data_IF_304044862497
#
_entry.id   IF_304044862497
#
_cell.length_a   1.000
_cell.length_b   1.000
_cell.length_c   1.000
_cell.angle_alpha   90.00
_cell.angle_beta   90.00
_cell.angle_gamma   90.00
#
_symmetry.space_group_name_H-M   'P 1'
#
loop_
_entity.id
_entity.type
_entity.pdbx_description
1 polymer ?
#
# COMPACT_ATOMS: atom_id res chain seq x y z
N UNK A 1 7.63 -31.78 44.18
CA UNK A 1 8.38 -31.23 45.22
C UNK A 1 8.57 -29.97 44.71
N UNK A 2 8.32 -29.22 44.26
CA UNK A 2 8.37 -27.34 43.72
C UNK A 2 8.40 -26.88 44.86
N UNK A 3 9.90 -26.26 45.23
CA UNK A 3 10.25 -25.21 46.30
C UNK A 3 9.69 -23.72 45.62
N UNK A 4 8.89 -22.75 46.75
CA UNK A 4 9.18 -21.02 46.35
C UNK A 4 9.82 -20.63 47.95
N UNK A 5 11.55 -20.50 46.31
CA UNK A 5 11.77 -19.29 47.28
C UNK A 5 12.84 -18.55 46.42
N UNK A 6 12.47 -17.87 45.34
CA UNK A 6 13.24 -17.03 44.37
C UNK A 6 12.22 -15.45 44.20
N UNK A 7 11.11 -15.76 44.36
CA UNK A 7 10.58 -14.46 44.61
C UNK A 7 11.24 -13.51 45.58
N UNK A 8 10.98 -13.95 46.84
CA UNK A 8 12.24 -12.64 47.54
C UNK A 8 13.12 -12.02 47.61
N UNK A 9 14.24 -12.54 46.80
CA UNK A 9 15.59 -12.05 46.64
C UNK A 9 15.29 -11.38 45.25
N UNK A 10 14.73 -11.12 44.67
CA UNK A 10 14.74 -10.15 43.79
C UNK A 10 13.90 -8.88 44.06
N UNK A 11 13.02 -8.84 45.17
CA UNK A 11 12.53 -7.72 45.73
C UNK A 11 13.37 -6.86 46.54
N UNK A 12 14.01 -7.52 47.44
CA UNK A 12 15.75 -7.32 47.74
C UNK A 12 16.53 -6.48 47.46
N UNK A 13 16.84 -6.74 46.25
CA UNK A 13 17.97 -6.10 45.79
C UNK A 13 17.46 -4.90 45.09
N UNK A 14 15.99 -4.80 44.24
CA UNK A 14 15.38 -3.14 43.57
C UNK A 14 15.28 -2.60 44.76
N UNK A 15 15.26 -3.06 45.84
CA UNK A 15 14.68 -2.04 46.92
C UNK A 15 16.33 -1.02 47.27
N UNK A 16 17.26 -1.75 47.48
CA UNK A 16 18.60 -1.26 47.50
C UNK A 16 19.09 -1.00 46.42
N UNK A 17 18.69 -1.17 45.06
CA UNK A 17 19.64 -0.11 43.88
C UNK A 17 18.82 1.01 44.06
N UNK A 18 17.42 1.27 44.44
CA UNK A 18 16.86 2.39 43.98
C UNK A 18 17.30 3.69 45.16
N UNK A 19 17.03 2.83 46.31
CA UNK A 19 17.80 4.36 47.78
C UNK A 19 18.95 4.70 47.16
N UNK A 20 20.04 3.61 46.27
CA UNK A 20 21.13 4.07 46.25
C UNK A 20 21.59 5.27 45.33
N UNK A 21 20.32 5.27 44.22
CA UNK A 21 20.57 6.07 43.20
C UNK A 21 19.54 7.39 43.71
N UNK A 22 18.55 7.57 44.78
CA UNK A 22 17.87 8.22 45.54
C UNK A 22 18.89 9.48 45.94
N UNK A 23 20.26 8.65 47.11
CA UNK A 23 21.06 9.43 47.83
C UNK A 23 21.91 9.88 46.61
N UNK A 24 22.74 8.94 45.56
CA UNK A 24 23.63 9.43 44.70
C UNK A 24 22.84 11.00 43.93
N UNK A 25 21.82 11.03 43.39
CA UNK A 25 20.69 12.44 42.61
C UNK A 25 21.06 13.30 43.60
N UNK A 26 20.51 13.46 44.99
CA UNK A 26 20.55 14.65 46.44
C UNK A 26 21.96 14.91 46.20
N UNK A 27 23.09 13.82 46.65
CA UNK A 27 24.44 14.62 46.78
C UNK A 27 24.32 15.30 45.80
N UNK A 28 24.34 14.69 44.53
CA UNK A 28 24.51 15.81 42.72
C UNK A 28 24.53 16.97 42.81
N UNK A 29 22.85 16.87 43.57
CA UNK A 29 21.93 17.97 43.25
C UNK A 29 22.27 19.07 44.31
N UNK A 30 22.67 18.82 45.81
CA UNK A 30 23.58 19.69 46.80
C UNK A 30 24.70 20.12 46.46
N UNK A 31 25.84 19.20 45.57
CA UNK A 31 27.04 20.06 45.27
C UNK A 31 26.88 21.07 43.99
N UNK A 32 25.86 20.59 43.30
CA UNK A 32 25.51 21.88 41.53
C UNK A 32 24.61 22.78 42.77
N UNK A 33 23.88 23.08 43.21
CA UNK A 33 23.12 24.17 44.02
C UNK A 33 24.53 25.24 44.74
N UNK A 34 25.43 24.97 45.34
CA UNK A 34 26.32 25.85 45.96
C UNK A 34 27.39 26.62 44.78
N UNK A 35 27.28 25.96 43.68
CA UNK A 35 28.49 27.06 42.65
C UNK A 35 27.87 27.52 41.60
N UNK A 36 26.48 27.65 42.19
CA UNK A 36 25.59 28.84 40.46
C UNK A 36 25.17 30.00 41.13
N UNK A 37 26.21 30.71 42.10
CA UNK A 37 25.54 31.92 42.35
C UNK A 37 26.52 32.79 41.25
N UNK A 38 26.86 32.66 40.91
CA UNK A 38 27.35 33.95 39.60
C UNK A 38 27.77 33.46 38.10
N UNK A 39 26.27 32.68 37.71
CA UNK A 39 26.30 32.60 36.31
C UNK A 39 25.34 33.34 35.60
N UNK A 40 25.39 34.20 34.71
CA UNK A 40 25.18 35.54 33.97
C UNK A 40 23.00 34.86 33.74
N UNK A 41 22.40 35.22 34.05
CA UNK A 41 21.16 34.64 33.45
C UNK A 41 20.50 34.65 32.03
N UNK A 42 21.70 34.93 31.22
CA UNK A 42 21.15 34.06 29.71
C UNK A 42 21.72 33.28 29.45
N UNK A 43 23.03 32.58 30.35
CA UNK A 43 23.13 31.16 29.84
C UNK A 43 22.00 30.16 30.43
N UNK A 44 21.66 30.46 31.55
CA UNK A 44 20.69 30.01 32.24
C UNK A 44 18.99 29.66 30.85
N UNK A 45 19.05 30.47 30.52
CA UNK A 45 17.81 30.97 29.93
C UNK A 45 18.02 29.72 27.97
N UNK A 46 19.22 29.83 27.92
CA UNK A 46 19.84 28.95 26.24
C UNK A 46 20.06 27.55 27.25
N UNK A 47 20.03 27.22 28.27
CA UNK A 47 20.16 25.94 28.71
C UNK A 47 18.74 25.27 28.87
N UNK A 48 17.60 26.06 29.31
CA UNK A 48 16.87 25.43 29.52
C UNK A 48 15.69 25.34 27.97
N UNK A 49 16.08 26.40 26.77
CA UNK A 49 15.60 26.17 25.48
C UNK A 49 16.22 24.70 24.67
N UNK A 50 17.33 24.34 25.15
CA UNK A 50 18.22 23.24 24.77
C UNK A 50 17.44 21.88 25.14
N UNK A 51 17.23 21.91 26.34
CA UNK A 51 16.78 21.08 26.89
C UNK A 51 15.14 21.19 26.95
N UNK A 52 14.75 21.88 26.50
CA UNK A 52 13.11 22.06 25.91
C UNK A 52 12.67 21.62 24.51
N UNK A 53 13.74 21.52 23.62
CA UNK A 53 13.97 21.41 22.16
C UNK A 53 14.38 19.52 21.95
N UNK A 54 15.42 18.96 23.04
CA UNK A 54 15.63 18.05 23.15
C UNK A 54 14.34 16.78 23.66
N UNK A 55 13.61 17.58 24.08
CA UNK A 55 12.78 16.86 24.93
C UNK A 55 11.25 16.74 23.87
N UNK A 56 11.29 17.58 23.40
CA UNK A 56 10.16 17.72 22.09
C UNK A 56 10.47 17.15 20.75
N UNK A 57 12.33 16.84 20.73
CA UNK A 57 12.71 15.85 19.63
C UNK A 57 12.59 15.06 19.04
N UNK A 58 11.58 14.23 20.34
CA UNK A 58 11.78 12.60 20.67
C UNK A 58 10.50 11.68 20.39
N UNK A 59 9.51 12.81 20.04
CA UNK A 59 8.38 12.63 19.76
C UNK A 59 7.93 12.21 17.91
N UNK A 60 8.81 11.82 17.41
CA UNK A 60 8.27 11.38 15.99
C UNK A 60 7.29 10.77 16.24
N UNK A 61 6.14 11.00 16.13
CA UNK A 61 4.20 10.22 16.43
C UNK A 61 3.97 9.18 14.98
N UNK A 62 4.67 7.97 15.66
CA UNK A 62 4.97 6.84 14.11
C UNK A 62 3.52 7.10 13.89
N UNK A 63 2.77 7.77 13.06
CA UNK A 63 1.61 8.03 12.71
C UNK A 63 1.01 6.43 12.12
N UNK A 64 0.19 5.65 12.95
CA UNK A 64 -0.50 4.41 12.85
C UNK A 64 -1.09 4.45 11.36
N UNK A 65 -1.04 3.49 10.32
CA UNK A 65 -1.04 3.21 9.20
C UNK A 65 -2.27 2.59 9.32
N UNK A 66 -3.33 3.05 8.69
CA UNK A 66 -4.86 1.85 8.28
C UNK A 66 -4.59 1.21 6.80
N UNK A 67 -4.95 -0.09 7.32
CA UNK A 67 -4.76 -0.88 5.82
C UNK A 67 -5.79 -0.72 5.21
N UNK A 68 -6.28 0.23 4.50
CA UNK A 68 -7.53 1.02 3.95
C UNK A 68 -6.63 1.76 2.89
N UNK A 69 -5.78 2.76 3.99
CA UNK A 69 -4.80 3.67 3.71
C UNK A 69 -3.46 2.64 2.23
N UNK A 70 -3.11 2.16 2.99
CA UNK A 70 -2.07 1.16 2.31
C UNK A 70 -2.34 0.34 1.01
N UNK A 71 -3.70 -0.03 0.70
CA UNK A 71 -4.51 -0.99 -0.31
C UNK A 71 -4.65 0.44 -1.43
N UNK A 72 -5.38 1.38 -0.71
CA UNK A 72 -5.44 2.72 -1.87
C UNK A 72 -4.49 2.95 -2.57
N UNK A 73 -3.60 3.02 -1.74
CA UNK A 73 -2.44 3.80 -2.23
C UNK A 73 -0.67 2.95 -1.87
N UNK A 74 -0.81 1.89 -2.82
CA UNK A 74 0.16 0.51 -2.14
C UNK A 74 1.77 1.69 -2.77
N UNK A 75 2.18 2.39 -3.60
CA UNK A 75 2.83 2.73 -4.41
C UNK A 75 3.68 4.02 -3.50
N UNK A 76 2.72 4.51 -2.45
CA UNK A 76 3.00 5.27 -1.09
C UNK A 76 4.02 4.91 -0.23
N UNK A 77 3.38 3.50 -0.16
CA UNK A 77 4.09 2.50 0.67
C UNK A 77 4.63 1.91 0.83
N UNK A 78 5.01 1.57 -0.26
CA UNK A 78 6.18 0.51 -0.89
C UNK A 78 7.39 0.88 -0.33
N UNK A 79 8.44 0.14 0.48
CA UNK A 79 9.09 -0.23 0.85
C UNK A 79 9.32 0.84 1.95
N UNK A 80 8.43 1.36 2.83
CA UNK A 80 8.51 1.85 4.52
C UNK A 80 7.92 0.85 5.12
N UNK A 81 9.17 0.93 6.73
CA UNK A 81 8.09 0.44 7.49
C UNK A 81 7.12 1.27 7.93
N UNK A 82 5.69 0.40 8.11
CA UNK A 82 4.69 0.63 8.87
C UNK A 82 4.16 -0.24 10.27
N UNK A 83 3.53 0.88 10.85
CA UNK A 83 2.44 -0.21 12.12
C UNK A 83 1.26 -0.32 11.59
N UNK A 84 0.52 -1.27 11.16
CA UNK A 84 -1.06 -1.47 10.75
C UNK A 84 -1.49 -2.18 12.05
N UNK A 85 -2.84 -2.02 12.10
CA UNK A 85 -3.31 -2.82 13.44
C UNK A 85 -4.59 -2.99 12.60
N UNK A 86 -4.59 -4.72 12.91
CA UNK A 86 -6.29 -5.61 12.24
C UNK A 86 -6.06 -6.54 13.28
N UNK A 87 -7.14 -7.22 12.75
CA UNK A 87 -7.72 -8.85 13.55
C UNK A 87 -7.13 -10.00 12.50
N UNK A 88 -6.57 -10.95 13.22
CA UNK A 88 -6.08 -12.03 12.43
C UNK A 88 -7.22 -12.81 11.65
N UNK A 89 -7.61 -12.46 10.78
CA UNK A 89 -8.75 -13.63 10.19
C UNK A 89 -8.93 -15.55 10.15
N UNK A 90 -7.32 -15.03 9.08
CA UNK A 90 -7.26 -16.77 8.84
C UNK A 90 -5.71 -16.92 8.57
N UNK A 91 -4.97 -17.85 8.09
CA UNK A 91 -4.01 -18.34 8.27
C UNK A 91 -3.78 -18.53 6.33
N UNK A 92 -3.42 -18.24 5.54
CA UNK A 92 -2.48 -18.45 4.09
C UNK A 92 -1.54 -19.73 4.27
N UNK A 93 -1.85 -21.17 3.75
CA UNK A 93 -1.04 -22.02 2.88
C UNK A 93 -0.06 -21.67 2.11
N UNK A 94 1.42 -21.40 2.39
CA UNK A 94 1.93 -21.15 1.42
C UNK A 94 2.96 -22.19 0.59
N UNK A 95 2.52 -23.39 1.00
CA UNK A 95 2.56 -24.67 0.33
C UNK A 95 3.29 -25.39 1.54
N UNK A 96 3.81 -26.88 1.67
CA UNK A 96 4.44 -27.65 2.89
C UNK A 96 6.28 -26.91 3.50
N UNK A 97 6.81 -26.53 2.48
CA UNK A 97 7.86 -26.38 2.39
C UNK A 97 8.72 -25.02 2.88
N UNK A 98 7.84 -23.70 2.77
CA UNK A 98 7.98 -22.50 3.23
C UNK A 98 8.61 -22.18 4.20
N UNK A 99 9.42 -21.81 5.14
CA UNK A 99 9.71 -20.97 6.47
C UNK A 99 8.75 -20.00 6.79
N UNK A 100 8.58 -18.67 5.67
CA UNK A 100 7.61 -18.30 5.91
C UNK A 100 6.01 -18.62 5.35
N UNK A 101 5.76 -18.09 6.97
CA UNK A 101 4.11 -18.35 6.85
C UNK A 101 3.27 -16.99 6.61
N UNK A 102 2.03 -16.91 6.08
CA UNK A 102 1.26 -16.15 5.51
C UNK A 102 0.03 -15.99 6.98
N UNK A 103 -0.25 -14.64 6.93
CA UNK A 103 -1.72 -14.42 7.34
C UNK A 103 -2.56 -13.39 6.90
N UNK A 104 -3.63 -13.35 7.28
CA UNK A 104 -4.41 -12.06 6.56
C UNK A 104 -4.65 -11.60 7.88
N UNK A 105 -4.72 -10.11 7.93
CA UNK A 105 -5.34 -9.05 8.98
C UNK A 105 -6.28 -8.38 8.37
N UNK A 106 -7.18 -8.08 9.00
CA UNK A 106 -8.49 -7.11 8.47
C UNK A 106 -8.69 -5.90 9.59
N UNK A 107 -8.70 -4.68 9.16
CA UNK A 107 -8.69 -3.75 10.24
C UNK A 107 -10.35 -3.10 10.35
N UNK A 108 -10.09 -2.55 11.22
CA UNK A 108 -11.85 -1.88 11.37
C UNK A 108 -12.97 -1.92 10.54
N UNK A 109 -12.29 -1.29 9.56
CA UNK A 109 -13.05 -0.93 8.11
C UNK A 109 -13.30 -2.01 6.96
N UNK A 110 -12.40 -3.20 7.84
CA UNK A 110 -12.98 -4.58 7.04
C UNK A 110 -12.08 -4.68 5.54
N UNK A 111 -11.32 -3.72 5.26
CA UNK A 111 -10.13 -4.18 4.45
C UNK A 111 -9.03 -5.28 4.74
N UNK A 112 -9.14 -6.12 4.23
CA UNK A 112 -7.63 -7.11 4.25
C UNK A 112 -6.42 -6.94 3.74
N UNK A 113 -5.13 -6.95 4.61
CA UNK A 113 -3.68 -6.63 4.24
C UNK A 113 -3.08 -8.53 4.39
N UNK A 114 -2.40 -8.77 3.30
CA UNK A 114 -1.50 -9.87 4.09
C UNK A 114 -0.43 -9.50 4.43
N UNK A 115 -0.27 -10.60 5.54
CA UNK A 115 1.15 -10.35 6.25
C UNK A 115 1.95 -11.42 5.98
N UNK A 116 3.63 -11.50 6.11
CA UNK A 116 4.45 -12.92 6.13
C UNK A 116 5.15 -12.58 7.25
N UNK A 117 5.53 -13.39 8.13
CA UNK A 117 6.25 -14.02 9.14
C UNK A 117 6.93 -15.37 9.27
N UNK A 118 8.29 -14.94 9.80
CA UNK A 118 9.36 -15.72 9.59
C UNK A 118 8.70 -16.63 11.03
N UNK A 119 8.16 -15.93 12.06
CA UNK A 119 7.81 -16.34 13.34
C UNK A 119 6.70 -17.21 13.51
N UNK A 120 6.51 -18.39 14.76
CA UNK A 120 5.01 -18.73 15.12
C UNK A 120 3.72 -17.81 14.39
N UNK A 121 3.02 -18.63 13.26
CA UNK A 121 1.73 -17.62 13.18
C UNK A 121 1.10 -16.80 14.12
N UNK A 122 -0.02 -15.97 14.04
CA UNK A 122 -0.52 -15.07 15.38
C UNK A 122 -1.75 -15.68 15.37
N UNK A 123 -2.64 -16.01 16.80
CA UNK A 123 -3.65 -16.66 17.28
C UNK A 123 -4.97 -15.99 15.98
N UNK A 124 -5.62 -16.83 15.22
CA UNK A 124 -6.62 -16.40 14.51
C UNK A 124 -7.38 -15.31 15.30
N UNK A 125 -7.99 -14.97 14.99
CA UNK A 125 -9.62 -14.18 16.20
C UNK A 125 -8.87 -12.52 16.96
N UNK A 126 -7.79 -13.00 17.11
CA UNK A 126 -7.41 -11.84 18.29
C UNK A 126 -6.88 -10.47 17.57
N UNK A 127 -6.68 -9.28 17.77
CA UNK A 127 -6.13 -8.25 17.35
C UNK A 127 -4.97 -7.85 17.81
N UNK A 128 -4.03 -7.05 16.76
CA UNK A 128 -2.39 -7.34 16.80
C UNK A 128 -2.31 -5.50 16.48
N UNK A 129 -1.15 -5.24 16.50
CA UNK A 129 -0.38 -3.95 16.04
C UNK A 129 1.26 -5.03 15.36
N UNK A 130 0.84 -4.56 14.09
CA UNK A 130 2.18 -5.52 13.32
C UNK A 130 2.89 -4.86 12.64
N UNK A 131 4.29 -3.98 13.06
CA UNK A 131 5.15 -3.04 12.21
C UNK A 131 5.95 -3.67 11.33
N UNK A 132 6.09 -3.90 9.95
CA UNK A 132 6.53 -4.58 8.70
C UNK A 132 6.96 -3.72 7.61
N UNK A 133 7.81 -4.04 6.67
CA UNK A 133 8.25 -3.47 5.83
C UNK A 133 6.70 -3.73 4.70
N UNK A 134 6.23 -2.91 3.91
CA UNK A 134 5.54 -2.65 2.85
C UNK A 134 6.30 -3.30 1.16
N UNK A 135 5.62 -4.68 1.02
CA UNK A 135 6.23 -4.85 -0.22
C UNK A 135 5.54 -4.97 -1.64
N UNK A 136 5.31 -4.85 -2.76
CA UNK A 136 4.03 -5.12 -3.28
C UNK A 136 4.39 -6.21 -4.26
N UNK A 137 3.42 -7.10 -4.30
CA UNK A 137 3.85 -8.69 -4.95
C UNK A 137 3.93 -8.89 -6.11
N UNK A 138 4.50 -9.11 -6.94
CA UNK A 138 4.89 -9.36 -8.40
C UNK A 138 4.04 -9.95 -9.13
N UNK A 139 3.28 -10.49 -8.43
CA UNK A 139 2.21 -11.76 -8.84
C UNK A 139 0.66 -10.84 -9.08
N UNK A 140 0.18 -10.11 -8.31
CA UNK A 140 -0.86 -10.11 -8.19
C UNK A 140 -1.17 -8.46 -8.21
N UNK A 141 -0.02 -7.88 -7.72
CA UNK A 141 0.36 -5.88 -7.69
C UNK A 141 -0.60 -5.76 -5.94
N UNK A 142 -0.70 -6.38 -5.32
CA UNK A 142 -1.20 -6.46 -4.10
C UNK A 142 -0.22 -5.67 -2.84
N UNK A 143 -0.11 -5.03 -2.22
CA UNK A 143 1.00 -4.62 -0.77
C UNK A 143 0.49 -5.94 0.03
N UNK A 144 1.54 -6.32 0.07
CA UNK A 144 2.15 -7.45 1.29
C UNK A 144 3.17 -6.53 2.59
N UNK A 145 2.59 -6.93 3.45
CA UNK A 145 3.27 -6.62 4.73
C UNK A 145 4.35 -7.90 4.77
N UNK A 146 5.59 -7.56 5.34
CA UNK A 146 6.78 -8.26 5.80
C UNK A 146 6.72 -7.94 6.93
N UNK A 147 6.76 -8.83 7.81
CA UNK A 147 6.58 -8.58 9.48
C UNK A 147 7.77 -8.48 10.04
N UNK A 148 8.48 -7.03 10.87
CA UNK A 148 9.18 -7.08 11.88
C UNK A 148 9.28 -7.48 13.30
N UNK A 149 8.15 -6.97 13.19
CA UNK A 149 7.49 -7.31 15.26
C UNK A 149 6.09 -7.10 14.93
N UNK A 150 5.43 -7.80 16.46
CA UNK A 150 4.23 -7.75 16.78
C UNK A 150 3.79 -7.14 17.66
N UNK A 151 2.83 -6.89 18.81
CA UNK A 151 2.33 -6.27 19.85
C UNK A 151 0.55 -6.99 19.51
N UNK A 152 0.11 -8.05 21.00
CA UNK A 152 -1.26 -8.03 20.82
C UNK A 152 -1.65 -7.06 21.48
N UNK A 153 -2.86 -6.93 21.00
CA UNK A 153 -3.50 -5.54 21.21
C UNK A 153 -4.53 -5.67 22.68
N UNK A 154 -5.63 -7.47 21.63
CA UNK A 154 -6.35 -7.94 22.65
C UNK A 154 -6.64 -9.24 22.09
N UNK A 155 -6.99 -10.38 22.78
CA UNK A 155 -7.19 -12.28 22.66
C UNK A 155 -8.43 -12.59 21.95
N UNK A 156 -8.92 -13.19 21.23
CA UNK A 156 -10.05 -13.70 20.78
C UNK A 156 -10.98 -14.59 21.89
N UNK A 157 -10.38 -14.62 23.15
CA UNK A 157 -11.19 -15.32 23.95
C UNK A 157 -11.93 -14.34 24.87
N UNK A 158 -11.59 -12.73 24.73
CA UNK A 158 -12.05 -11.71 26.07
C UNK A 158 -13.12 -11.28 25.38
N UNK A 159 -13.45 -11.21 23.73
CA UNK A 159 -14.78 -10.63 23.36
C UNK A 159 -16.19 -11.09 23.11
N UNK A 160 -16.03 -12.27 24.04
CA UNK A 160 -17.22 -12.79 24.49
C UNK A 160 -18.30 -13.21 25.91
N UNK A 161 -17.59 -12.10 26.63
CA UNK A 161 -18.02 -11.64 28.08
C UNK A 161 -17.16 -10.19 28.43
N UNK A 162 -18.73 -9.09 28.75
CA UNK A 162 -18.53 -8.15 29.38
C UNK A 162 -18.36 -7.00 28.43
N UNK A 163 -18.92 -6.42 27.59
CA UNK A 163 -19.44 -5.34 27.24
C UNK A 163 -19.83 -3.88 27.74
N UNK A 164 -19.37 -4.66 29.11
CA UNK A 164 -19.60 -3.22 29.91
C UNK A 164 -19.34 -3.08 31.35
N UNK A 165 -17.68 -3.29 31.37
CA UNK A 165 -17.10 -3.07 32.24
C UNK A 165 -15.19 -2.38 31.57
N UNK A 166 -15.10 -1.43 30.83
CA UNK A 166 -13.55 -1.39 30.35
C UNK A 166 -13.74 0.47 29.99
N UNK A 167 -13.97 0.91 30.91
CA UNK A 167 -13.62 2.95 31.37
C UNK A 167 -12.79 2.73 32.85
N UNK A 168 -12.46 1.42 32.80
CA UNK A 168 -11.58 1.48 33.98
C UNK A 168 -10.12 1.48 33.21
N UNK A 169 -9.41 2.53 32.63
CA UNK A 169 -8.79 2.83 31.85
C UNK A 169 -7.36 2.17 33.09
N UNK A 170 -6.80 1.30 32.51
CA UNK A 170 -5.31 1.07 32.96
C UNK A 170 -4.26 1.82 32.78
N UNK A 171 -4.18 3.04 33.77
CA UNK A 171 -3.01 4.08 33.52
C UNK A 171 -1.82 3.00 34.17
N UNK A 172 -1.39 2.48 33.66
CA UNK A 172 0.26 2.22 33.76
C UNK A 172 0.42 2.87 34.95
N UNK A 173 1.21 2.34 35.89
CA UNK A 173 1.41 3.36 37.48
C UNK A 173 2.60 4.50 37.10
N UNK A 174 3.69 4.08 36.13
CA UNK A 174 4.14 4.58 35.41
C UNK A 174 3.57 5.58 34.86
N UNK A 175 2.66 6.12 34.20
CA UNK A 175 1.99 6.98 33.39
C UNK A 175 1.17 8.29 34.76
N UNK A 176 1.14 7.49 35.48
CA UNK A 176 0.42 8.38 36.39
C UNK A 176 1.66 9.07 37.35
N UNK A 177 2.56 8.52 37.45
CA UNK A 177 3.66 9.26 38.35
C UNK A 177 4.38 10.00 36.96
N UNK A 178 4.85 9.56 36.25
CA UNK A 178 5.17 10.59 34.76
C UNK A 178 4.09 12.43 34.90
N UNK A 179 2.99 11.85 34.34
CA UNK A 179 1.98 12.82 34.44
C UNK A 179 2.02 13.60 36.01
N UNK A 180 2.29 13.46 36.99
CA UNK A 180 2.26 13.97 38.23
C UNK A 180 3.38 14.35 38.25
N UNK A 181 4.78 13.94 37.77
CA UNK A 181 5.82 14.75 37.93
C UNK A 181 5.97 15.76 37.26
N UNK A 182 5.31 15.64 35.82
CA UNK A 182 5.42 16.42 35.07
C UNK A 182 4.38 18.04 35.68
N UNK A 183 3.46 17.84 36.30
CA UNK A 183 2.48 18.45 36.82
C UNK A 183 3.43 19.48 38.30
N UNK A 184 4.09 18.86 38.42
CA UNK A 184 5.62 19.43 39.53
C UNK A 184 5.94 20.10 39.35
N UNK A 185 6.61 19.56 38.14
CA UNK A 185 7.95 21.10 37.02
C UNK A 185 7.04 21.97 36.31
N UNK A 186 5.86 21.69 35.95
CA UNK A 186 5.32 22.97 35.44
C UNK A 186 5.11 24.08 36.75
N UNK A 187 4.66 23.47 37.92
CA UNK A 187 4.60 24.31 39.16
C UNK A 187 5.69 25.43 39.45
N UNK A 188 6.83 24.57 39.71
CA UNK A 188 8.20 24.79 39.85
C UNK A 188 8.54 25.82 38.99
N UNK A 189 8.22 25.52 37.83
CA UNK A 189 8.77 26.64 36.78
C UNK A 189 7.50 27.79 36.69
N UNK A 190 6.16 27.65 37.05
CA UNK A 190 5.63 28.99 37.02
C UNK A 190 6.31 29.71 38.55
N UNK A 191 6.32 28.84 39.58
CA UNK A 191 7.11 29.38 41.16
C UNK A 191 7.99 30.62 40.94
N UNK A 192 9.18 29.67 39.55
CA UNK A 192 9.98 30.69 39.47
C UNK A 192 9.82 31.68 39.02
N UNK A 193 9.40 31.95 37.54
CA UNK A 193 8.79 33.14 37.14
C UNK A 193 8.49 33.79 37.90
N UNK A 194 7.28 33.92 38.96
CA UNK A 194 6.64 34.22 39.31
C UNK A 194 7.25 35.53 40.59
N UNK A 195 8.18 34.40 41.23
CA UNK A 195 9.60 34.71 42.04
C UNK A 195 10.23 36.00 41.26
N UNK A 196 10.84 35.54 40.24
CA UNK A 196 11.73 36.47 38.96
C UNK A 196 11.16 37.95 38.66
N UNK A 197 9.97 37.58 38.51
CA UNK A 197 8.89 38.71 37.95
C UNK A 197 8.81 40.08 39.01
N UNK A 198 9.67 39.66 40.05
CA UNK A 198 9.10 40.98 41.02
C UNK A 198 10.51 41.99 41.67
N UNK A 199 11.70 41.57 40.71
CA UNK A 199 12.78 42.52 41.10
C UNK A 199 12.97 43.86 39.79
N UNK A 200 11.73 43.62 39.20
CA UNK A 200 11.49 45.12 37.88
C UNK A 200 11.24 46.15 39.12
N UNK A 201 11.78 47.05 39.60
CA UNK A 201 11.48 48.18 41.09
C UNK A 201 11.86 49.10 39.34
N UNK A 202 10.61 49.84 38.74
CA UNK A 202 10.67 50.77 37.55
C UNK A 202 11.57 52.08 37.98
N UNK A 203 13.30 52.17 37.49
CA UNK A 203 13.93 52.88 37.30
C UNK A 203 12.97 54.39 36.71
N UNK A 204 13.03 55.47 37.82
CA UNK A 204 12.30 56.56 37.16
C UNK A 204 12.97 57.00 35.53
N UNK A 205 12.41 56.72 34.69
CA UNK A 205 12.80 57.83 33.29
C UNK A 205 13.08 59.07 33.18
N UNK A 206 14.18 59.72 32.43
CA UNK A 206 14.51 60.82 32.45
C UNK A 206 13.72 61.40 31.47
N UNK A 207 13.31 63.01 32.05
CA UNK A 207 12.18 63.38 30.76
C UNK A 207 12.59 63.34 29.15
N UNK A 208 11.52 63.13 28.38
CA UNK A 208 11.45 63.25 27.19
C UNK A 208 11.70 64.45 26.43
N UNK A 209 12.12 64.92 25.80
CA UNK A 209 12.29 65.72 25.15
C UNK A 209 10.99 65.74 23.31
N UNK A 210 10.33 66.74 23.43
CA UNK A 210 8.64 66.80 22.45
C UNK A 210 9.88 67.08 21.42
N UNK A 211 8.83 66.66 20.32
CA UNK A 211 9.87 66.79 18.89
C UNK A 211 8.17 66.11 17.67
N UNK A 212 7.58 67.26 17.24
CA UNK A 212 6.14 66.93 16.55
C UNK A 212 6.22 66.27 15.14
N UNK A 213 5.09 66.01 14.48
CA UNK A 213 5.07 64.88 13.31
C UNK A 213 5.06 66.06 11.96
N UNK A 214 5.17 65.07 11.22
CA UNK A 214 4.02 65.08 10.01
C UNK A 214 4.01 64.20 9.10
N UNK A 215 3.10 63.95 8.37
CA UNK A 215 2.28 62.77 7.45
C UNK A 215 2.68 62.81 6.21
N UNK A 216 3.40 61.80 5.52
CA UNK A 216 2.78 61.79 4.02
C UNK A 216 3.02 60.10 3.03
N UNK A 217 2.69 59.86 2.24
CA UNK A 217 2.76 58.98 1.17
C UNK A 217 3.45 57.66 0.99
N UNK A 218 2.20 57.38 0.85
CA UNK A 218 2.08 56.49 -0.14
C UNK A 218 2.35 56.47 -1.59
N UNK A 219 3.29 55.75 -2.56
CA UNK A 219 2.46 55.10 -3.75
C UNK A 219 2.88 53.99 -4.05
N UNK A 220 1.59 52.94 -4.83
CA UNK A 220 1.80 52.01 -5.86
C UNK A 220 2.87 51.34 -6.65
N UNK A 221 3.36 50.19 -6.24
CA UNK A 221 3.98 49.84 -8.06
C UNK A 221 4.23 48.52 -8.06
N UNK A 222 3.12 48.62 -9.04
CA UNK A 222 2.89 47.14 -10.20
C UNK A 222 4.37 46.41 -10.50
N UNK A 223 4.20 45.66 -11.34
CA UNK A 223 5.21 44.90 -12.28
C UNK A 223 5.68 43.78 -11.83
N UNK A 224 5.80 42.59 -12.35
CA UNK A 224 6.71 41.96 -13.48
C UNK A 224 5.94 40.87 -13.90
N UNK A 225 5.25 40.36 -14.98
CA UNK A 225 4.66 39.32 -15.70
C UNK A 225 6.08 38.51 -16.24
N UNK A 226 6.60 38.04 -16.45
CA UNK A 226 7.47 36.68 -17.29
C UNK A 226 6.46 35.94 -18.91
N UNK A 227 6.32 36.76 -19.52
CA UNK A 227 6.83 35.96 -21.12
C UNK A 227 7.94 35.25 -21.12
N UNK A 228 7.45 34.24 -21.87
CA UNK A 228 8.36 32.90 -22.67
C UNK A 228 7.55 32.91 -23.01
N UNK A 229 7.96 33.19 -24.70
CA UNK A 229 7.56 32.41 -25.68
C UNK A 229 7.74 31.13 -26.49
N UNK A 230 7.12 30.26 -27.04
CA UNK A 230 6.98 28.88 -27.72
C UNK A 230 6.44 28.81 -28.84
N UNK A 231 6.33 29.73 -29.91
CA UNK A 231 5.70 29.44 -31.17
C UNK A 231 6.75 28.45 -31.85
N UNK A 232 5.80 27.81 -32.48
CA UNK A 232 6.16 26.22 -33.01
C UNK A 232 5.30 26.29 -34.25
N UNK A 233 5.60 26.77 -35.65
CA UNK A 233 4.81 26.41 -37.08
C UNK A 233 4.31 25.43 -37.55
N UNK A 234 3.12 25.35 -38.05
CA UNK A 234 3.04 24.85 -39.29
C UNK A 234 3.11 23.85 -39.85
N UNK A 235 2.06 22.84 -40.45
CA UNK A 235 2.14 22.17 -41.78
C UNK A 235 0.67 21.66 -42.20
N UNK A 236 0.28 22.53 -42.75
CA UNK A 236 -1.13 22.59 -43.66
C UNK A 236 -0.59 22.21 -44.98
N UNK A 237 -0.47 20.50 -44.95
CA UNK A 237 -1.05 19.94 -46.42
C UNK A 237 -2.16 19.91 -46.96
N UNK A 238 -2.98 20.25 -47.91
CA UNK A 238 -4.17 19.90 -48.39
C UNK A 238 -3.93 19.01 -49.67
N UNK A 239 -4.67 17.86 -50.12
CA UNK A 239 -4.58 17.59 -50.74
C UNK A 239 -5.90 17.24 -51.46
N UNK A 240 -6.34 17.02 -52.93
CA UNK A 240 -7.91 17.49 -53.41
C UNK A 240 -8.57 16.48 -54.00
N UNK A 241 -10.12 16.52 -53.58
CA UNK A 241 -11.05 15.72 -54.11
C UNK A 241 -10.93 15.99 -56.00
N UNK A 242 -11.27 14.38 -56.24
CA UNK A 242 -12.05 14.38 -57.60
C UNK A 242 -13.47 13.81 -57.31
N UNK A 243 -14.23 14.66 -58.50
CA UNK A 243 -16.16 14.42 -58.15
C UNK A 243 -16.20 13.28 -58.77
N UNK A 244 -17.58 12.82 -58.32
CA UNK A 244 -18.40 12.00 -59.29
C UNK A 244 -18.39 10.87 -59.62
N UNK A 245 -19.34 9.70 -59.70
CA UNK A 245 -20.98 8.76 -60.12
C UNK A 245 -21.54 8.70 -59.27
N UNK A 246 -22.20 8.75 -59.27
CA UNK A 246 -24.25 8.55 -59.34
C UNK A 246 -24.24 6.71 -59.60
N UNK A 247 -24.76 5.99 -58.62
CA UNK A 247 -25.74 5.25 -58.95
C UNK A 247 -26.39 5.13 -57.69
N UNK A 248 -27.79 5.09 -57.93
CA UNK A 248 -29.22 4.77 -57.16
C UNK A 248 -29.44 3.15 -57.39
N UNK A 249 -29.89 2.47 -56.32
CA UNK A 249 -30.08 1.75 -55.84
C UNK A 249 -30.41 1.83 -54.61
N UNK A 250 -31.56 2.26 -54.16
CA UNK A 250 -32.90 1.12 -53.76
C UNK A 250 -32.03 -0.41 -52.80
N UNK A 251 -32.91 -0.10 -51.97
CA UNK A 251 -33.31 -1.83 -50.39
C UNK A 251 -31.97 -2.50 -50.56
N UNK A 252 -31.65 -2.12 -49.29
CA UNK A 252 -31.40 -3.22 -48.43
C UNK A 252 -31.30 -2.28 -46.43
N UNK A 253 -32.70 -2.79 -45.85
CA UNK A 253 -32.13 -3.09 -44.77
C UNK A 253 -31.20 -3.72 -43.97
N UNK A 254 -30.03 -3.17 -43.71
CA UNK A 254 -28.93 -3.82 -42.58
C UNK A 254 -28.74 -2.62 -41.64
N UNK A 255 -29.19 -3.05 -40.57
CA UNK A 255 -28.59 -2.37 -39.25
C UNK A 255 -27.17 -2.64 -39.05
N UNK A 256 -26.19 -1.71 -39.20
CA UNK A 256 -24.99 -1.41 -39.01
C UNK A 256 -24.80 -1.56 -37.63
N UNK A 257 -24.41 -2.38 -36.68
CA UNK A 257 -24.24 -2.10 -35.61
C UNK A 257 -23.59 -0.73 -35.40
N UNK A 258 -24.27 0.34 -34.83
CA UNK A 258 -22.82 1.66 -34.25
C UNK A 258 -21.97 0.91 -33.88
N UNK A 259 -20.54 0.95 -34.37
CA UNK A 259 -19.47 0.78 -33.58
C UNK A 259 -19.04 1.93 -32.39
N UNK A 260 -20.05 1.48 -31.62
CA UNK A 260 -19.34 2.36 -29.85
C UNK A 260 -18.26 2.06 -30.27
N UNK A 261 -17.43 2.66 -30.73
CA UNK A 261 -15.78 3.04 -30.73
C UNK A 261 -15.28 4.03 -29.24
N UNK A 262 -15.93 3.45 -28.67
CA UNK A 262 -15.84 3.64 -27.22
C UNK A 262 -14.73 3.12 -26.24
N UNK A 263 -13.08 4.25 -26.69
CA UNK A 263 -11.81 4.56 -25.25
C UNK A 263 -11.77 2.91 -24.77
N UNK A 264 -11.91 2.08 -25.84
CA UNK A 264 -11.42 0.52 -25.23
C UNK A 264 -9.79 0.59 -25.04
N UNK A 265 -9.01 0.35 -23.78
CA UNK A 265 -7.53 0.15 -23.70
C UNK A 265 -7.22 -0.64 -24.68
N UNK A 266 -5.89 -0.26 -25.61
CA UNK A 266 -5.07 -0.27 -26.41
C UNK A 266 -4.42 -1.57 -26.66
N UNK A 267 -4.86 -2.52 -25.69
CA UNK A 267 -4.25 -4.12 -25.30
C UNK A 267 -4.78 -5.39 -25.72
N UNK A 268 -6.28 -5.43 -26.68
CA UNK A 268 -6.37 -6.54 -26.92
C UNK A 268 -7.23 -6.05 -28.26
N UNK A 269 -6.70 -6.69 -29.46
CA UNK A 269 -7.46 -6.64 -30.84
C UNK A 269 -7.68 -7.77 -31.34
N UNK A 270 -9.17 -7.84 -31.98
CA UNK A 270 -9.73 -8.67 -32.40
C UNK A 270 -10.25 -8.52 -33.82
N UNK A 271 -10.17 -9.34 -34.75
CA UNK A 271 -10.61 -9.00 -36.06
C UNK A 271 -12.32 -10.39 -35.61
N UNK A 272 -13.09 -9.17 -36.46
CA UNK A 272 -14.51 -10.56 -35.73
C UNK A 272 -14.29 -11.63 -37.05
N UNK A 273 -14.96 -12.48 -36.84
CA UNK A 273 -15.05 -14.05 -36.90
C UNK A 273 -15.98 -14.26 -38.41
N UNK A 274 -15.09 -14.73 -39.72
CA UNK A 274 -16.49 -14.80 -40.26
C UNK A 274 -17.26 -15.91 -39.93
N UNK A 275 -18.46 -16.01 -40.55
CA UNK A 275 -19.83 -16.35 -40.81
C UNK A 275 -19.63 -18.09 -40.77
N UNK A 276 -18.76 -18.64 -40.78
CA UNK A 276 -18.35 -19.81 -41.03
C UNK A 276 -17.69 -20.47 -40.21
N UNK A 277 -16.76 -19.72 -39.33
CA UNK A 277 -16.22 -20.51 -37.80
C UNK A 277 -16.82 -21.11 -36.93
N UNK A 278 -16.47 -22.26 -36.32
CA UNK A 278 -16.86 -23.31 -35.17
C UNK A 278 -16.56 -22.49 -33.88
N UNK A 279 -17.12 -22.55 -33.29
CA UNK A 279 -16.68 -21.67 -32.01
C UNK A 279 -16.44 -23.28 -30.77
N UNK A 280 -15.46 -23.02 -30.04
CA UNK A 280 -14.87 -23.94 -29.29
C UNK A 280 -15.86 -23.49 -28.30
N UNK A 281 -16.33 -24.38 -27.60
CA UNK A 281 -17.41 -24.55 -26.55
C UNK A 281 -16.56 -23.85 -24.89
N UNK A 282 -17.43 -22.56 -24.30
CA UNK A 282 -16.98 -22.04 -23.10
C UNK A 282 -16.42 -20.83 -23.89
N UNK A 283 -15.24 -20.20 -22.87
CA UNK A 283 -14.91 -18.92 -22.84
C UNK A 283 -13.92 -19.03 -22.01
N UNK A 284 -13.16 -17.67 -22.39
CA UNK A 284 -12.07 -16.99 -21.11
C UNK A 284 -12.49 -16.16 -20.88
N UNK A 285 -11.97 -16.13 -19.27
CA UNK A 285 -12.25 -14.81 -18.55
C UNK A 285 -10.96 -14.10 -18.35
N UNK A 286 -11.08 -13.01 -17.94
CA UNK A 286 -9.43 -12.37 -17.35
C UNK A 286 -10.07 -11.99 -15.96
N UNK A 287 -8.84 -13.20 -15.42
CA UNK A 287 -9.51 -13.06 -13.68
C UNK A 287 -7.76 -12.14 -13.13
N UNK A 288 -7.18 -11.85 -14.13
CA UNK A 288 -6.01 -10.71 -12.78
C UNK A 288 -5.28 -10.33 -14.52
N UNK A 289 -4.84 -8.58 -14.36
CA UNK A 289 -4.25 -8.63 -15.35
C UNK A 289 -5.52 -6.50 -15.11
N UNK A 290 -4.78 -5.52 -16.45
CA UNK A 290 -5.58 -4.86 -16.79
C UNK A 290 -6.66 -4.82 -17.65
N UNK A 291 -7.17 -5.92 -18.04
CA UNK A 291 -8.42 -6.64 -18.84
C UNK A 291 -9.23 -7.04 -17.64
N UNK A 292 -9.16 -7.17 -16.70
CA UNK A 292 -9.86 -7.88 -15.53
C UNK A 292 -11.51 -8.58 -15.25
N UNK A 293 -12.18 -8.89 -16.05
CA UNK A 293 -13.34 -9.13 -15.76
C UNK A 293 -14.03 -9.04 -17.10
N UNK A 294 -13.02 -9.36 -18.29
CA UNK A 294 -13.10 -9.65 -19.68
C UNK A 294 -13.20 -10.67 -19.79
N UNK A 295 -14.49 -11.05 -21.24
CA UNK A 295 -15.02 -12.44 -21.62
C UNK A 295 -14.27 -12.62 -23.14
N UNK A 296 -13.96 -13.62 -23.43
CA UNK A 296 -13.58 -13.56 -24.95
C UNK A 296 -14.36 -15.33 -25.25
N UNK A 297 -14.78 -15.41 -26.10
CA UNK A 297 -15.35 -16.20 -27.27
C UNK A 297 -14.21 -17.34 -28.10
N UNK A 298 -13.99 -18.23 -27.96
CA UNK A 298 -12.83 -19.02 -28.41
C UNK A 298 -12.90 -19.22 -29.78
N UNK A 299 -12.97 -18.68 -30.60
CA UNK A 299 -13.42 -18.89 -32.42
C UNK A 299 -11.99 -19.84 -33.08
N UNK A 300 -11.87 -21.47 -32.98
CA UNK A 300 -11.18 -22.39 -33.56
C UNK A 300 -10.70 -22.61 -34.91
N UNK A 301 -9.63 -22.24 -35.54
CA UNK A 301 -9.53 -23.06 -36.40
C UNK A 301 -9.23 -24.54 -36.98
N UNK A 302 -9.74 -25.14 -37.93
CA UNK A 302 -9.90 -26.38 -38.24
C UNK A 302 -8.65 -26.89 -38.59
N UNK A 303 -8.12 -28.11 -38.02
CA UNK A 303 -6.48 -28.87 -38.30
C UNK A 303 -6.71 -29.89 -38.37
N UNK A 304 -6.39 -30.74 -38.75
CA UNK A 304 -5.85 -32.32 -38.57
C UNK A 304 -6.16 -32.97 -36.76
N UNK A 305 -5.14 -32.21 -35.70
CA UNK A 305 -5.46 -32.57 -34.59
C UNK A 305 -6.93 -31.84 -33.44
N UNK A 306 -8.10 -31.10 -34.45
CA UNK A 306 -9.13 -30.52 -33.71
C UNK A 306 -8.95 -29.09 -34.13
N UNK A 307 -9.88 -27.84 -33.72
CA UNK A 307 -10.34 -27.24 -33.90
C UNK A 307 -9.05 -25.84 -32.67
N UNK A 308 -8.15 -25.10 -33.49
CA UNK A 308 -6.76 -25.16 -32.54
C UNK A 308 -7.34 -23.07 -32.66
N UNK A 309 -7.16 -22.80 -31.01
CA UNK A 309 -6.75 -21.78 -31.23
C UNK A 309 -5.49 -21.12 -30.69
N UNK A 310 -4.85 -20.34 -30.87
CA UNK A 310 -3.25 -19.83 -30.77
C UNK A 310 -3.47 -18.79 -29.66
N UNK A 311 -2.68 -18.70 -28.71
CA UNK A 311 -2.95 -17.11 -27.53
C UNK A 311 -1.04 -16.82 -27.19
N UNK A 312 -1.21 -15.89 -28.10
CA UNK A 312 0.33 -14.73 -27.35
C UNK A 312 0.05 -13.34 -27.98
N UNK A 313 1.62 -12.55 -27.85
CA UNK A 313 1.61 -11.26 -28.43
C UNK A 313 2.07 -11.33 -29.93
N UNK A 314 2.36 -12.52 -30.29
CA UNK A 314 2.02 -12.63 -32.01
C UNK A 314 1.56 -11.32 -33.03
N UNK A 315 1.78 -10.28 -33.30
CA UNK A 315 0.48 -10.04 -34.73
C UNK A 315 0.65 -11.44 -35.81
N UNK A 316 -1.06 -11.88 -35.72
CA UNK A 316 -1.39 -12.91 -36.95
C UNK A 316 -1.52 -12.31 -37.74
N UNK A 317 -1.70 -12.27 -39.79
CA UNK A 317 -2.32 -11.83 -40.25
C UNK A 317 -2.98 -13.33 -40.96
N UNK A 318 -4.39 -12.41 -42.00
CA UNK A 318 -4.54 -13.66 -42.60
C UNK A 318 -5.66 -14.71 -41.89
N UNK A 319 -5.71 -15.62 -42.59
CA UNK A 319 -6.91 -16.43 -41.84
C UNK A 319 -7.21 -16.88 -40.58
N UNK A 320 -5.62 -16.77 -40.01
CA UNK A 320 -4.51 -17.62 -38.67
C UNK A 320 -5.27 -16.21 -37.84
N UNK A 321 -5.93 -15.27 -38.51
CA UNK A 321 -5.78 -13.67 -37.46
C UNK A 321 -7.23 -13.95 -36.20
N UNK A 322 -7.97 -15.27 -36.75
CA UNK A 322 -9.32 -15.00 -36.15
C UNK A 322 -9.30 -16.22 -35.26
N UNK A 323 -8.32 -17.03 -35.45
CA UNK A 323 -8.18 -18.02 -34.26
C UNK A 323 -6.81 -17.85 -33.66
N UNK A 324 -6.18 -16.81 -33.66
CA UNK A 324 -5.37 -15.92 -32.42
C UNK A 324 -5.85 -15.05 -31.65
N UNK A 325 -5.94 -14.91 -30.42
CA UNK A 325 -5.85 -14.46 -29.22
C UNK A 325 -4.61 -13.78 -29.16
N UNK A 326 -4.68 -12.42 -29.45
CA UNK A 326 -3.32 -11.62 -29.57
C UNK A 326 -3.40 -11.00 -28.29
N UNK A 327 -2.50 -10.68 -27.85
CA UNK A 327 -2.37 -9.90 -26.54
C UNK A 327 -1.27 -8.97 -26.42
N UNK A 328 -1.85 -7.90 -26.06
CA UNK A 328 -1.23 -6.61 -26.71
C UNK A 328 0.27 -6.26 -25.58
N UNK A 329 0.92 -4.92 -26.08
CA UNK A 329 2.29 -4.55 -25.32
C UNK A 329 2.31 -4.82 -23.76
N UNK A 330 0.76 -4.40 -23.02
CA UNK A 330 0.94 -4.69 -21.74
C UNK A 330 1.63 -5.88 -21.14
N UNK A 331 1.23 -6.96 -21.76
CA UNK A 331 1.20 -8.18 -21.13
C UNK A 331 2.94 -8.88 -21.41
N UNK A 332 4.11 -7.88 -20.96
CA UNK A 332 5.44 -8.44 -21.90
C UNK A 332 5.38 -9.38 -20.85
N UNK A 333 5.85 -9.95 -20.63
CA UNK A 333 5.60 -11.40 -19.87
C UNK A 333 5.17 -12.38 -20.21
N UNK A 334 4.31 -12.34 -20.90
CA UNK A 334 4.04 -13.19 -22.21
C UNK A 334 4.31 -13.54 -23.59
N UNK A 335 5.16 -14.78 -23.92
CA UNK A 335 5.46 -15.16 -24.93
C UNK A 335 4.71 -14.60 -26.20
N UNK A 336 5.40 -14.65 -27.68
CA UNK A 336 4.43 -14.01 -28.72
C UNK A 336 3.65 -15.29 -29.28
N UNK A 337 4.19 -16.38 -29.19
CA UNK A 337 3.82 -17.40 -28.74
C UNK A 337 4.03 -18.50 -27.92
N UNK A 338 2.61 -18.33 -27.13
CA UNK A 338 2.74 -18.67 -25.41
C UNK A 338 1.97 -19.87 -25.39
N UNK A 339 0.68 -20.68 -25.92
CA UNK A 339 -0.39 -21.57 -25.93
C UNK A 339 -1.43 -21.97 -26.86
N UNK A 340 -1.50 -22.96 -26.98
CA UNK A 340 -2.80 -23.48 -27.73
C UNK A 340 -4.02 -23.97 -26.75
N UNK A 341 -4.92 -23.56 -27.33
CA UNK A 341 -6.03 -24.11 -26.91
C UNK A 341 -6.98 -25.36 -28.28
N UNK A 342 -6.53 -26.86 -28.13
CA UNK A 342 -6.99 -27.80 -28.97
C UNK A 342 -8.43 -28.44 -28.45
N UNK A 343 -9.44 -27.99 -28.89
CA UNK A 343 -10.68 -28.89 -29.34
C UNK A 343 -10.23 -29.81 -29.39
N UNK A 344 -10.66 -31.36 -28.94
CA UNK A 344 -11.16 -33.03 -29.22
C UNK A 344 -11.97 -32.69 -29.11
N UNK A 345 -13.01 -33.17 -30.17
CA UNK A 345 -14.34 -33.52 -29.72
C UNK A 345 -14.87 -33.14 -28.65
N UNK A 346 -15.71 -33.49 -27.34
CA UNK A 346 -16.38 -32.91 -26.56
C UNK A 346 -14.66 -32.53 -25.21
N UNK A 347 -13.69 -32.73 -25.39
CA UNK A 347 -12.52 -32.30 -24.62
C UNK A 347 -11.96 -30.87 -24.92
N UNK A 348 -11.32 -29.84 -24.16
CA UNK A 348 -10.47 -28.95 -24.51
C UNK A 348 -9.04 -29.03 -23.70
N UNK A 349 -8.21 -29.14 -24.35
CA UNK A 349 -6.86 -29.25 -24.18
C UNK A 349 -5.74 -27.64 -24.36
N UNK A 350 -4.74 -27.62 -23.04
CA UNK A 350 -4.54 -26.66 -23.18
C UNK A 350 -2.69 -26.94 -23.42
N UNK A 351 -2.21 -26.73 -24.43
CA UNK A 351 -0.46 -26.52 -24.84
C UNK A 351 0.36 -25.62 -24.80
N UNK A 352 0.94 -26.06 -23.70
CA UNK A 352 2.24 -24.76 -23.52
C UNK A 352 2.95 -24.71 -24.59
N UNK A 353 3.12 -23.91 -25.53
CA UNK A 353 3.99 -23.54 -26.55
C UNK A 353 4.88 -23.06 -26.46
N UNK A 354 5.30 -22.13 -25.38
CA UNK A 354 6.46 -21.32 -25.26
C UNK A 354 7.35 -21.87 -23.99
N UNK A 355 8.91 -22.13 -24.51
CA UNK A 355 9.81 -22.79 -23.90
C UNK A 355 10.38 -20.88 -22.78
N UNK A 356 10.45 -20.04 -22.95
CA UNK A 356 10.76 -18.92 -21.54
C UNK A 356 10.23 -18.74 -20.96
N UNK A 357 8.63 -18.52 -20.85
CA UNK A 357 8.13 -18.45 -20.03
C UNK A 357 6.25 -19.18 -19.79
N UNK A 358 6.92 -20.37 -18.43
CA UNK A 358 5.98 -21.27 -17.97
C UNK A 358 4.52 -21.17 -18.13
N UNK A 359 3.39 -21.92 -18.64
CA UNK A 359 2.09 -21.87 -18.80
C UNK A 359 2.00 -23.03 -17.31
N UNK A 360 1.25 -22.37 -16.78
CA UNK A 360 0.84 -23.08 -15.45
C UNK A 360 -1.05 -23.15 -15.50
N UNK A 361 -1.94 -24.40 -14.73
CA UNK A 361 -3.22 -24.27 -14.70
C UNK A 361 -2.76 -25.08 -13.29
N UNK A 362 -4.28 -24.25 -12.66
CA UNK A 362 -4.36 -24.51 -11.27
C UNK A 362 -3.41 -24.90 -10.25
N UNK A 363 -1.64 -24.11 -10.92
CA UNK A 363 -0.97 -23.97 -9.90
C UNK A 363 0.24 -25.63 -10.63
N UNK A 364 0.32 -26.34 -11.56
CA UNK A 364 0.67 -26.99 -11.58
C UNK A 364 1.46 -26.37 -13.51
N UNK A 365 2.97 -26.71 -13.56
CA UNK A 365 3.27 -26.05 -14.29
C UNK A 365 3.12 -27.41 -15.77
N UNK A 366 2.57 -26.51 -16.85
CA UNK A 366 2.41 -27.32 -17.90
C UNK A 366 3.65 -27.80 -18.64
N UNK A 367 4.56 -28.79 -19.28
CA UNK A 367 6.22 -28.57 -19.65
C UNK A 367 5.53 -28.18 -20.92
N UNK A 368 6.66 -27.54 -22.12
CA UNK A 368 6.95 -27.42 -22.83
C UNK A 368 6.40 -28.25 -24.38
N UNK A 369 5.20 -28.17 -24.75
CA UNK A 369 5.19 -29.17 -25.64
C UNK A 369 4.02 -30.37 -25.52
N UNK A 370 3.81 -30.23 -24.38
CA UNK A 370 2.98 -31.10 -23.58
C UNK A 370 1.17 -30.21 -23.37
N UNK A 371 0.83 -31.16 -23.37
CA UNK A 371 -1.25 -30.38 -23.03
C UNK A 371 -1.64 -31.06 -21.87
N UNK A 372 -2.81 -30.41 -21.31
CA UNK A 372 -3.58 -30.71 -20.02
C UNK A 372 -4.66 -30.55 -20.50
N UNK A 373 -5.61 -31.04 -20.30
CA UNK A 373 -6.96 -31.25 -20.13
C UNK A 373 -7.64 -30.09 -18.84
N UNK A 374 -8.19 -29.07 -19.69
CA UNK A 374 -9.21 -28.14 -18.88
C UNK A 374 -10.45 -28.11 -19.04
N UNK A 375 -11.14 -28.21 -17.58
CA UNK A 375 -11.97 -28.13 -17.01
C UNK A 375 -12.69 -27.09 -16.65
N UNK A 376 -14.19 -26.65 -16.71
CA UNK A 376 -14.58 -25.59 -16.23
C UNK A 376 -14.36 -24.89 -15.14
N UNK A 377 -13.94 -23.65 -15.07
CA UNK A 377 -13.37 -22.95 -13.68
C UNK A 377 -12.23 -23.25 -13.28
N UNK A 378 -11.34 -23.81 -14.33
CA UNK A 378 -9.79 -23.95 -14.56
C UNK A 378 -9.09 -22.49 -14.49
N UNK A 379 -7.86 -22.21 -13.23
CA UNK A 379 -7.45 -21.01 -14.03
C UNK A 379 -5.75 -20.92 -14.53
N UNK A 380 -5.49 -20.68 -15.54
CA UNK A 380 -4.37 -20.87 -16.36
C UNK A 380 -3.68 -19.51 -16.24
N UNK A 381 -2.30 -19.23 -15.50
CA UNK A 381 -1.80 -18.61 -15.70
C UNK A 381 -0.25 -18.47 -16.83
N UNK A 382 0.04 -17.99 -17.33
CA UNK A 382 0.90 -17.13 -18.33
C UNK A 382 1.74 -15.49 -18.13
N UNK A 383 3.08 -15.63 -17.51
CA UNK A 383 3.25 -14.04 -17.24
C UNK A 383 2.59 -13.27 -16.09
N UNK A 384 2.40 -12.61 -16.46
CA UNK A 384 1.20 -11.49 -15.52
C UNK A 384 -0.04 -11.84 -15.71
N UNK A 385 -0.48 -12.59 -16.96
CA UNK A 385 -1.57 -12.92 -17.24
C UNK A 385 -2.60 -14.06 -16.35
N UNK A 386 -3.56 -14.03 -16.29
CA UNK A 386 -4.34 -14.81 -15.39
C UNK A 386 -6.00 -15.22 -16.27
N UNK A 387 -6.57 -16.23 -16.63
CA UNK A 387 -7.23 -16.64 -17.01
C UNK A 387 -7.77 -17.88 -16.56
N UNK A 388 -9.58 -17.91 -16.27
CA UNK A 388 -10.78 -18.77 -15.87
C UNK A 388 -10.63 -19.22 -17.27
N UNK A 389 -11.38 -20.67 -17.33
CA UNK A 389 -11.74 -20.90 -18.54
C UNK A 389 -13.08 -21.48 -17.85
N UNK A 390 -14.21 -20.71 -18.50
CA UNK A 390 -15.81 -21.24 -18.45
C UNK A 390 -16.34 -22.16 -19.18
N UNK A 391 -16.52 -23.46 -18.80
CA UNK A 391 -17.41 -24.19 -19.90
C UNK A 391 -19.26 -23.60 -19.72
N UNK A 392 -19.97 -23.36 -20.93
CA UNK A 392 -20.59 -23.19 -21.52
C UNK A 392 -21.78 -24.31 -21.00
#
# INVERSE_FOLDING_TARGET
>A
MNGPESSELVSCWARASLAALINATQLLMSSLMNRYSKMPSTVLRSLVWACLILVLGTWGAFAQTSISDVNSNPGKYRGQNVTVEGTVMRHVDSGSDSETKNYILQDDSGQELRAQTTQEPPETGSRYSVEGLIEISPFNREPVLDEEDRSQIASASENQATSSQSLRQDFSTITVYLILGLGVLVIVVLGYFAYASQEDEPVPAPPRQDGTPDPSQSPDSDLSSAELGGDGEESEAGFPEPSSQRIKSESSSSQEPEADSDGGPDTLKFKAPPKTMKFVPGRLVVAAGPDQGKEFRIAGRPTPEGNVVTIGRAEVEGEKAFAHIQLGDTYRTVSRMQAEIIQQDDTILLKNTSETNPTIVNGDHVPTGESVELGGGDMIRMGELMLRYERD
#
